data_IF_021775247144
#
_entry.id   IF_021775247144
#
_cell.length_a   1.000
_cell.length_b   1.000
_cell.length_c   1.000
_cell.angle_alpha   90.00
_cell.angle_beta   90.00
_cell.angle_gamma   90.00
#
_symmetry.space_group_name_H-M   'P 1'
#
loop_
_entity.id
_entity.type
_entity.pdbx_description
1 polymer ?
#
# COMPACT_ATOMS: atom_id res chain seq x y z
N UNK A 1 -6.62 -24.78 21.18
CA UNK A 1 -7.17 -23.88 20.65
C UNK A 1 -6.06 -22.55 20.62
N UNK A 2 -4.63 -23.12 20.03
CA UNK A 2 -4.08 -21.78 20.75
C UNK A 2 -2.61 -21.53 19.91
N UNK A 3 -2.46 -20.63 19.29
CA UNK A 3 -0.73 -20.01 19.03
C UNK A 3 -0.91 -18.62 18.91
N UNK A 4 -0.94 -18.21 19.96
CA UNK A 4 0.30 -17.95 20.39
C UNK A 4 1.12 -16.61 18.80
N UNK A 5 0.46 -15.42 18.86
CA UNK A 5 0.95 -14.42 18.53
C UNK A 5 2.19 -13.75 19.15
N UNK A 6 3.32 -13.69 19.21
CA UNK A 6 4.69 -13.30 19.99
C UNK A 6 4.70 -12.09 20.02
N UNK A 7 4.45 -11.36 21.06
CA UNK A 7 4.83 -9.77 21.50
C UNK A 7 5.93 -10.05 21.93
N UNK A 8 7.08 -9.36 21.19
CA UNK A 8 8.40 -9.71 21.43
C UNK A 8 8.71 -8.77 22.42
N UNK A 9 8.97 -8.67 23.66
CA UNK A 9 9.50 -8.59 24.77
C UNK A 9 10.98 -7.69 24.90
N UNK A 10 11.19 -6.01 24.82
CA UNK A 10 12.18 -5.60 25.34
C UNK A 10 12.20 -4.99 26.23
N UNK A 11 12.85 -5.45 27.31
CA UNK A 11 13.86 -4.57 28.53
C UNK A 11 13.99 -3.70 28.28
N UNK A 12 12.93 -2.51 28.25
CA UNK A 12 13.29 -1.06 28.30
C UNK A 12 12.37 -0.17 28.46
N UNK A 13 11.44 0.35 29.31
CA UNK A 13 10.30 1.05 29.23
C UNK A 13 10.33 2.27 28.34
N UNK A 14 9.19 2.10 26.93
CA UNK A 14 8.25 2.76 27.10
C UNK A 14 7.51 2.17 25.59
N UNK A 15 6.35 1.29 26.19
CA UNK A 15 5.65 0.76 25.38
C UNK A 15 4.55 1.59 25.00
N UNK A 16 5.02 2.11 23.67
CA UNK A 16 3.97 2.75 22.12
C UNK A 16 3.32 1.60 21.74
N UNK A 17 2.23 1.88 21.19
CA UNK A 17 1.60 0.75 20.49
C UNK A 17 2.71 -0.11 19.53
N UNK A 18 2.70 -0.87 19.48
CA UNK A 18 3.85 -2.06 18.67
C UNK A 18 3.12 -1.99 17.14
N UNK A 19 3.37 -1.17 16.61
CA UNK A 19 3.27 -1.52 15.30
C UNK A 19 3.48 -3.09 14.82
N UNK A 20 2.12 -3.25 14.38
CA UNK A 20 2.15 -4.70 13.83
C UNK A 20 3.27 -5.54 12.67
N UNK A 21 3.55 -6.36 12.87
CA UNK A 21 4.24 -6.81 11.69
C UNK A 21 3.57 -7.69 10.51
N UNK A 22 3.20 -7.57 9.38
CA UNK A 22 2.22 -7.87 8.20
C UNK A 22 3.10 -8.76 7.29
N UNK A 23 2.69 -9.48 6.82
CA UNK A 23 3.16 -10.23 5.55
C UNK A 23 2.67 -9.87 4.20
N UNK A 24 1.15 -9.13 4.30
CA UNK A 24 0.52 -8.30 3.20
C UNK A 24 0.04 -6.78 3.65
N UNK A 25 0.64 -6.08 2.59
CA UNK A 25 0.32 -4.55 2.61
C UNK A 25 -0.28 -4.50 1.37
N UNK A 26 -1.26 -3.75 1.25
CA UNK A 26 -1.91 -3.16 0.11
C UNK A 26 -2.09 -1.62 0.81
N UNK A 27 -2.29 -1.00 -0.59
CA UNK A 27 -3.60 0.45 -0.69
C UNK A 27 -4.60 0.01 -1.57
N UNK A 28 -5.58 0.50 -0.37
CA UNK A 28 -7.02 0.04 -1.43
C UNK A 28 -7.87 1.83 -1.83
N UNK A 29 -8.28 1.68 -2.95
CA UNK A 29 -9.17 2.61 -2.93
C UNK A 29 -10.55 2.63 -2.48
N UNK A 30 -10.81 3.71 -1.73
CA UNK A 30 -11.92 4.21 -0.77
C UNK A 30 -13.14 4.79 -1.85
N UNK A 31 -12.67 5.70 -2.57
CA UNK A 31 -13.42 6.22 -3.55
C UNK A 31 -12.98 6.90 -4.76
N UNK A 32 -13.61 7.48 -5.84
CA UNK A 32 -13.30 8.22 -6.92
C UNK A 32 -14.27 9.58 -6.76
N UNK A 33 -13.59 10.55 -8.13
CA UNK A 33 -14.54 11.54 -8.31
C UNK A 33 -15.19 10.88 -9.60
N UNK A 34 -15.88 11.15 -10.16
CA UNK A 34 -16.87 10.45 -11.19
C UNK A 34 -15.87 10.55 -12.62
N UNK A 35 -15.37 9.16 -13.40
CA UNK A 35 -14.88 8.88 -14.34
C UNK A 35 -13.14 8.68 -14.16
N UNK A 36 -12.59 8.17 -13.52
CA UNK A 36 -11.00 7.64 -13.14
C UNK A 36 -10.58 6.58 -13.09
N UNK A 37 -9.36 6.26 -13.62
CA UNK A 37 -8.50 5.36 -13.89
C UNK A 37 -7.60 5.16 -13.06
N UNK A 38 -7.54 4.77 -11.83
CA UNK A 38 -6.44 4.49 -10.77
C UNK A 38 -5.33 3.80 -11.32
N UNK A 39 -4.38 4.57 -11.44
CA UNK A 39 -3.43 4.06 -11.89
C UNK A 39 -1.57 4.47 -10.92
N UNK A 40 -1.19 3.24 -10.09
CA UNK A 40 0.22 3.52 -9.47
C UNK A 40 1.60 3.39 -10.62
N UNK A 41 2.33 4.08 -10.27
CA UNK A 41 3.55 4.40 -10.99
C UNK A 41 5.22 3.27 -10.04
N UNK A 42 4.80 3.63 -8.93
CA UNK A 42 5.65 2.93 -7.37
C UNK A 42 4.86 2.91 -6.28
N UNK A 43 5.13 1.77 -6.03
CA UNK A 43 4.96 1.59 -4.55
C UNK A 43 5.78 0.54 -3.61
N UNK A 44 6.27 1.77 -2.70
CA UNK A 44 7.37 1.19 -1.80
C UNK A 44 7.06 1.07 -0.22
N UNK A 45 7.44 0.52 0.53
CA UNK A 45 7.71 -0.33 1.83
C UNK A 45 8.68 -0.11 2.55
N UNK A 46 8.94 0.56 3.75
CA UNK A 46 9.88 0.50 4.40
C UNK A 46 9.77 0.18 6.16
N UNK A 47 10.71 -0.40 6.49
CA UNK A 47 11.13 -0.96 7.83
C UNK A 47 11.08 0.31 8.79
N UNK A 48 11.56 1.76 8.29
CA UNK A 48 11.88 2.49 9.10
C UNK A 48 10.72 3.66 8.92
N UNK A 49 10.52 4.66 9.75
CA UNK A 49 10.21 6.25 9.57
C UNK A 49 10.84 6.98 8.30
N UNK A 50 10.00 7.85 7.63
CA UNK A 50 10.81 9.04 7.27
C UNK A 50 10.88 8.27 5.76
N UNK A 51 10.90 7.09 5.31
CA UNK A 51 11.36 6.36 4.08
C UNK A 51 12.76 6.28 4.01
N UNK A 52 13.25 6.26 5.14
CA UNK A 52 14.23 5.74 5.53
C UNK A 52 14.80 4.36 5.69
N UNK A 53 16.40 3.45 5.58
CA UNK A 53 16.12 2.27 6.04
C UNK A 53 16.40 1.51 4.29
N UNK A 54 16.29 0.59 4.05
CA UNK A 54 16.65 -0.30 2.97
C UNK A 54 14.66 -0.74 1.93
N UNK A 55 14.83 -0.26 1.03
CA UNK A 55 12.94 -0.62 0.57
C UNK A 55 12.94 -1.87 0.80
N UNK A 56 11.71 -2.56 1.39
CA UNK A 56 11.26 -3.93 1.60
C UNK A 56 10.79 -4.24 0.33
N UNK A 57 11.58 -5.58 -0.51
CA UNK A 57 11.04 -6.50 -1.43
C UNK A 57 9.55 -7.63 -1.24
N UNK A 58 9.10 -7.14 -2.11
CA UNK A 58 8.36 -8.32 -2.51
C UNK A 58 7.58 -8.91 -3.47
N UNK A 59 6.71 -9.49 -3.94
CA UNK A 59 5.76 -9.42 -5.08
C UNK A 59 4.40 -8.95 -5.41
N UNK A 60 4.49 -8.27 -6.31
CA UNK A 60 3.28 -7.53 -6.50
C UNK A 60 2.15 -8.12 -7.04
N UNK A 61 0.88 -7.47 -6.80
CA UNK A 61 -0.24 -8.25 -7.03
C UNK A 61 -1.48 -6.83 -7.06
N UNK A 62 -2.63 -7.26 -7.61
CA UNK A 62 -3.69 -6.10 -7.88
C UNK A 62 -4.93 -6.91 -7.87
N UNK A 63 -6.04 -5.99 -7.69
CA UNK A 63 -7.56 -6.31 -7.76
C UNK A 63 -7.59 -6.58 -9.41
N UNK A 64 -6.85 -5.75 -9.78
CA UNK A 64 -7.26 -6.02 -11.49
C UNK A 64 -6.52 -5.21 -12.60
N UNK A 65 -6.14 -5.79 -13.64
CA UNK A 65 -4.87 -5.23 -14.40
C UNK A 65 -5.79 -4.71 -15.80
N UNK A 66 -5.31 -3.12 -16.32
CA UNK A 66 -6.66 -2.88 -18.08
C UNK A 66 -5.88 -3.46 -18.94
N UNK A 67 -4.79 -4.07 -18.88
CA UNK A 67 -4.00 -4.68 -20.32
C UNK A 67 -2.51 -5.50 -19.85
N UNK A 68 -2.08 -6.13 -20.63
CA UNK A 68 -0.85 -7.07 -20.72
C UNK A 68 0.58 -5.89 -20.29
N UNK A 69 -0.10 -4.56 -20.34
CA UNK A 69 1.61 -3.73 -20.08
C UNK A 69 1.24 -3.45 -18.86
N UNK A 70 0.15 -2.82 -18.46
CA UNK A 70 -0.78 -1.93 -16.98
C UNK A 70 -0.37 -2.81 -16.06
N UNK A 71 0.94 -4.06 -15.78
CA UNK A 71 0.50 -4.98 -15.04
C UNK A 71 1.15 -4.44 -13.67
N UNK A 72 1.09 -5.11 -12.39
CA UNK A 72 1.29 -4.49 -11.01
C UNK A 72 2.53 -4.74 -10.83
N UNK A 73 3.83 -5.56 -11.79
CA UNK A 73 5.45 -5.36 -11.85
C UNK A 73 5.52 -4.15 -11.73
N UNK A 74 5.02 -3.61 -13.04
CA UNK A 74 4.88 -1.76 -13.28
C UNK A 74 5.28 -1.26 -11.97
N UNK A 75 4.71 -1.32 -10.68
CA UNK A 75 4.57 -0.30 -10.18
C UNK A 75 5.44 -0.68 -8.89
N UNK A 76 6.80 -1.36 -8.90
CA UNK A 76 7.70 -2.02 -8.17
C UNK A 76 9.02 -1.81 -9.13
N UNK A 77 9.41 -1.53 -10.37
CA UNK A 77 10.07 -1.78 -10.87
C UNK A 77 11.12 -0.20 -11.28
N UNK A 78 11.12 0.33 -10.49
CA UNK A 78 11.91 1.48 -9.85
C UNK A 78 11.50 2.52 -11.14
N UNK A 79 10.73 2.09 -12.44
CA UNK A 79 10.64 3.24 -13.52
C UNK A 79 9.40 4.04 -13.43
N UNK A 80 9.58 5.20 -13.07
CA UNK A 80 8.50 6.53 -13.26
C UNK A 80 7.16 6.51 -14.04
N UNK A 81 8.21 6.09 -15.57
CA UNK A 81 7.23 5.94 -16.84
C UNK A 81 6.21 4.77 -17.05
N UNK A 82 6.43 3.81 -16.19
CA UNK A 82 5.46 2.86 -15.82
C UNK A 82 4.87 2.85 -15.03
N UNK A 83 3.72 1.73 -15.39
CA UNK A 83 2.32 1.64 -13.91
C UNK A 83 1.85 0.82 -14.17
N UNK A 84 1.28 0.00 -12.95
CA UNK A 84 0.03 -0.47 -12.31
C UNK A 84 -1.30 0.39 -13.24
N UNK A 85 -1.77 -0.15 -13.70
CA UNK A 85 -3.72 0.72 -14.01
C UNK A 85 -4.54 -0.50 -13.86
N UNK A 86 -5.33 0.13 -13.15
CA UNK A 86 -7.18 -1.33 -12.47
C UNK A 86 -7.52 -0.77 -14.17
N UNK A 87 -8.86 -2.20 -14.25
CA UNK A 87 -9.14 -2.47 -15.22
C UNK A 87 -10.27 -1.76 -16.02
N UNK A 88 -11.12 -1.02 -14.97
CA UNK A 88 -12.10 0.21 -14.74
C UNK A 88 -12.03 1.21 -14.57
N UNK A 89 -12.88 2.23 -15.21
CA UNK A 89 -13.02 3.35 -14.69
C UNK A 89 -14.00 4.06 -14.02
N UNK A 90 -14.66 3.60 -13.17
CA UNK A 90 -16.17 3.49 -12.85
C UNK A 90 -15.98 3.43 -11.29
N UNK A 91 -16.75 4.24 -10.90
CA UNK A 91 -17.51 4.42 -8.97
C UNK A 91 -17.90 3.17 -8.84
N UNK A 92 -18.40 2.18 -9.53
CA UNK A 92 -19.10 1.04 -9.55
C UNK A 92 -18.31 -0.17 -8.89
N UNK A 93 -17.22 -0.34 -8.87
CA UNK A 93 -16.41 -1.00 -8.58
C UNK A 93 -14.95 -0.36 -7.47
N UNK A 94 -15.89 0.06 -6.17
CA UNK A 94 -15.42 0.48 -5.07
C UNK A 94 -14.61 -0.61 -4.32
N UNK A 95 -13.35 -0.90 -5.10
CA UNK A 95 -12.60 -1.97 -3.98
C UNK A 95 -11.62 -1.94 -5.27
N UNK A 96 -10.86 -1.25 -5.95
CA UNK A 96 -9.47 -1.84 -6.51
C UNK A 96 -8.33 -1.39 -5.24
N UNK A 97 -7.61 -2.36 -5.68
CA UNK A 97 -6.58 -2.43 -4.62
C UNK A 97 -5.23 -2.87 -5.26
N UNK A 98 -4.00 -2.69 -4.86
CA UNK A 98 -2.76 -2.97 -4.85
C UNK A 98 -2.11 -3.24 -4.03
N UNK A 99 -1.15 -4.24 -4.28
CA UNK A 99 -0.75 -5.00 -2.75
C UNK A 99 1.14 -5.38 -2.87
N UNK A 100 1.84 -5.62 -2.21
CA UNK A 100 2.88 -6.24 -2.05
C UNK A 100 2.77 -7.41 -0.89
N UNK A 101 2.88 -8.82 -1.30
CA UNK A 101 2.98 -9.88 -0.37
C UNK A 101 5.18 -10.02 0.13
N UNK A 102 5.12 -9.67 1.06
CA UNK A 102 6.68 -10.03 1.57
C UNK A 102 6.65 -11.57 1.44
N UNK A 103 8.10 -11.66 1.47
CA UNK A 103 8.95 -13.07 1.61
C UNK A 103 8.06 -13.75 3.35
N UNK A 104 8.75 -12.37 4.33
CA UNK A 104 8.36 -13.31 5.91
C UNK A 104 7.26 -11.55 6.02
N UNK A 105 6.85 -11.90 7.47
CA UNK A 105 5.95 -10.49 7.76
C UNK A 105 7.05 -9.80 8.61
N UNK A 106 6.82 -8.48 8.24
CA UNK A 106 8.10 -7.40 8.80
C UNK A 106 7.61 -6.10 9.14
N UNK A 107 7.51 -5.55 10.39
CA UNK A 107 7.52 -4.12 10.55
C UNK A 107 6.90 -3.15 9.19
N UNK A 108 6.17 -2.29 8.86
CA UNK A 108 6.66 -1.40 8.01
C UNK A 108 5.99 -0.11 8.60
N UNK A 109 6.74 0.61 9.22
CA UNK A 109 7.03 2.42 9.54
C UNK A 109 6.34 3.31 8.68
N UNK A 110 6.90 3.39 7.39
CA UNK A 110 6.55 4.05 5.92
C UNK A 110 6.31 3.56 5.15
N UNK A 111 5.48 4.11 4.29
CA UNK A 111 5.37 3.74 2.65
C UNK A 111 5.12 4.58 2.25
N UNK A 112 5.59 4.54 1.11
CA UNK A 112 5.53 5.71 -0.22
C UNK A 112 4.47 5.11 -1.86
N UNK A 113 3.72 6.01 -2.21
CA UNK A 113 3.30 5.56 -3.32
C UNK A 113 3.06 7.10 -4.60
N UNK A 114 3.50 6.75 -5.91
CA UNK A 114 3.59 7.37 -6.52
C UNK A 114 2.32 7.30 -7.63
N UNK A 115 1.36 8.70 -8.52
CA UNK A 115 0.35 8.47 -8.95
C UNK A 115 0.62 8.61 -10.20
N UNK A 116 0.27 8.09 -11.38
CA UNK A 116 0.37 8.72 -12.75
C UNK A 116 -0.39 9.89 -12.63
N UNK A 117 0.67 11.43 -12.77
CA UNK A 117 0.16 12.89 -12.63
C UNK A 117 -0.73 12.81 -14.20
N UNK A 118 -2.36 13.10 -13.94
CA UNK A 118 -2.98 13.82 -14.90
C UNK A 118 -4.42 13.86 -14.12
N UNK A 119 -5.20 14.75 -14.94
CA UNK A 119 -6.71 14.77 -14.64
C UNK A 119 -7.24 13.74 -14.24
N UNK A 120 -8.07 12.78 -13.62
CA UNK A 120 -8.58 11.45 -13.81
C UNK A 120 -7.51 9.93 -13.43
N UNK A 121 -6.75 10.17 -12.86
CA UNK A 121 -5.92 9.41 -12.59
C UNK A 121 -5.79 8.46 -11.34
N UNK A 122 -6.55 9.23 -10.46
CA UNK A 122 -6.27 9.37 -8.92
C UNK A 122 -7.51 8.73 -7.92
N UNK A 123 -7.32 8.24 -6.83
CA UNK A 123 -8.54 7.94 -5.50
C UNK A 123 -8.72 9.15 -5.60
N UNK A 124 -9.82 9.71 -4.92
CA UNK A 124 -9.85 10.11 -3.72
C UNK A 124 -9.64 10.45 -1.96
N UNK A 125 -9.82 8.94 -2.28
CA UNK A 125 -9.83 8.49 -0.63
C UNK A 125 -9.29 7.29 -0.67
N UNK A 126 -7.85 6.96 0.22
CA UNK A 126 -7.51 5.49 0.09
C UNK A 126 -6.96 4.65 1.53
N UNK A 127 -7.05 3.39 1.83
CA UNK A 127 -6.74 3.02 3.12
C UNK A 127 -5.79 2.40 2.75
N UNK A 128 -4.58 2.78 3.44
CA UNK A 128 -3.12 1.75 3.77
C UNK A 128 -3.59 0.64 4.61
N UNK A 129 -3.20 -0.60 4.33
CA UNK A 129 -4.12 -1.91 5.23
C UNK A 129 -2.84 -2.88 5.21
N UNK A 130 -3.05 -3.61 6.63
CA UNK A 130 -2.12 -5.01 6.76
C UNK A 130 -2.70 -5.94 6.72
N UNK A 131 -1.99 -7.46 6.50
CA UNK A 131 -2.68 -8.67 6.60
C UNK A 131 -1.54 -9.55 6.80
N UNK A 132 -1.76 -10.38 8.06
CA UNK A 132 -0.77 -11.42 8.07
C UNK A 132 -1.60 -12.47 7.16
N UNK A 133 -2.76 -12.58 6.63
CA UNK A 133 -3.28 -13.63 5.41
C UNK A 133 -4.26 -13.95 4.35
N UNK A 134 -3.44 -12.31 3.77
CA UNK A 134 -4.03 -11.63 2.54
C UNK A 134 -5.91 -12.09 2.57
N UNK A 135 -6.68 -12.09 3.94
CA UNK A 135 -8.33 -12.27 4.04
C UNK A 135 -8.52 -11.39 4.56
N UNK A 136 -8.05 -10.87 5.97
CA UNK A 136 -8.67 -9.98 7.10
C UNK A 136 -7.64 -8.66 7.13
N UNK A 137 -8.10 -7.81 6.94
CA UNK A 137 -7.30 -6.66 6.79
C UNK A 137 -7.50 -5.66 7.73
N UNK A 138 -6.18 -5.06 8.31
CA UNK A 138 -6.53 -3.64 9.36
C UNK A 138 -5.96 -2.65 8.35
N UNK A 139 -6.96 -1.58 8.48
CA UNK A 139 -6.47 -0.41 8.41
C UNK A 139 -5.78 0.29 9.15
N UNK A 140 -4.04 0.49 8.48
CA UNK A 140 -3.19 1.19 8.94
C UNK A 140 -3.60 2.89 9.44
N UNK A 141 -4.10 3.16 8.13
CA UNK A 141 -3.87 4.94 7.91
C UNK A 141 -5.24 4.89 6.86
N UNK A 142 -5.94 5.74 6.85
CA UNK A 142 -7.15 6.72 5.60
C UNK A 142 -6.31 8.26 5.60
N UNK A 143 -5.88 8.08 4.02
CA UNK A 143 -5.55 9.23 3.57
C UNK A 143 -6.36 9.92 2.30
N UNK A 144 -6.56 11.19 1.92
CA UNK A 144 -6.89 12.02 0.77
C UNK A 144 -6.03 11.04 -0.64
N UNK A 145 -6.87 10.29 -1.80
CA UNK A 145 -5.23 9.82 -2.50
C UNK A 145 -4.63 11.63 -3.44
N UNK A 146 -3.57 11.11 -3.57
CA UNK A 146 -3.07 12.68 -4.51
C UNK A 146 -3.61 12.51 -5.90
N UNK A 147 -3.35 13.68 -6.56
CA UNK A 147 -2.86 14.10 -8.01
C UNK A 147 -1.29 14.51 -8.51
N UNK A 148 -0.46 14.28 -7.08
CA UNK A 148 0.81 14.57 -7.54
C UNK A 148 1.61 13.30 -7.29
N UNK A 149 2.74 13.36 -8.13
CA UNK A 149 3.84 12.34 -8.03
C UNK A 149 4.34 11.68 -7.12
N UNK A 150 3.95 11.61 -5.89
CA UNK A 150 4.17 11.12 -4.83
C UNK A 150 3.52 11.49 -3.55
N UNK A 151 3.36 10.76 -2.76
CA UNK A 151 2.53 11.06 -1.32
C UNK A 151 3.27 9.94 -0.26
N UNK A 152 3.21 10.05 0.77
CA UNK A 152 3.73 8.55 1.78
C UNK A 152 2.95 9.19 2.75
N UNK A 153 3.02 8.16 4.06
CA UNK A 153 2.91 7.66 5.37
C UNK A 153 3.77 7.37 6.06
N UNK A 154 3.50 8.20 7.59
CA UNK A 154 4.09 7.40 8.54
C UNK A 154 3.23 6.62 9.86
N UNK A 155 3.23 5.42 9.90
CA UNK A 155 2.68 4.74 10.51
C UNK A 155 2.94 4.97 11.94
N UNK A 156 4.15 5.60 12.59
CA UNK A 156 3.87 5.57 13.63
C UNK A 156 3.53 6.70 14.30
N UNK A 157 2.48 7.56 14.16
CA UNK A 157 2.01 8.85 14.74
C UNK A 157 0.72 8.70 14.63
N UNK A 158 -0.13 7.31 14.96
CA UNK A 158 -1.48 7.12 15.56
C UNK A 158 -1.71 6.29 16.75
#
# INVERSE_FOLDING_TARGET
MALNGAALTLLGGRRGPTVPAYKYYRIRCLSFSANYWWRVREFELYPESGLAGTKLIGTASASSQKSTSEIPARAVDGNLETYWGARTSRAANVDQWFQITLPKAAIVLSARFSVYSGPGHHANLIAWEGSEDGINWIVLDEQPGTSTNRAWVNFERR
#
